data_IF_077482323134
#
_entry.id   IF_077482323134
#
_cell.length_a   1.000
_cell.length_b   1.000
_cell.length_c   1.000
_cell.angle_alpha   90.00
_cell.angle_beta   90.00
_cell.angle_gamma   90.00
#
_symmetry.space_group_name_H-M   'P 1'
#
loop_
_entity.id
_entity.type
_entity.pdbx_description
1 polymer ?
#
# COMPACT_ATOMS: atom_id res chain seq x y z
N UNK A 1 -42.20 2.61 -58.29
CA UNK A 1 -42.09 1.27 -59.45
C UNK A 1 -41.69 0.16 -58.27
N UNK A 2 -43.24 -0.90 -58.58
CA UNK A 2 -43.21 -2.06 -59.25
C UNK A 2 -41.95 -3.19 -59.04
N UNK A 3 -42.93 -3.63 -58.22
CA UNK A 3 -43.62 -5.38 -58.55
C UNK A 3 -42.71 -6.16 -58.73
N UNK A 4 -42.33 -7.34 -57.95
CA UNK A 4 -43.07 -8.77 -58.66
C UNK A 4 -42.63 -10.07 -57.31
N UNK A 5 -43.26 -10.73 -56.90
CA UNK A 5 -43.17 -12.28 -56.57
C UNK A 5 -42.31 -12.77 -57.43
N UNK A 6 -42.92 -14.65 -57.85
CA UNK A 6 -43.82 -15.27 -56.98
C UNK A 6 -43.13 -16.78 -55.45
N UNK A 7 -43.46 -16.73 -54.52
CA UNK A 7 -44.60 -17.56 -54.35
C UNK A 7 -44.51 -19.10 -54.95
N UNK A 8 -43.90 -20.49 -54.13
CA UNK A 8 -44.79 -21.51 -53.76
C UNK A 8 -44.31 -21.71 -52.67
N UNK A 9 -45.35 -22.71 -51.52
CA UNK A 9 -47.05 -23.37 -52.06
C UNK A 9 -47.63 -23.88 -50.68
N UNK A 10 -48.71 -23.79 -50.78
CA UNK A 10 -49.64 -23.50 -49.66
C UNK A 10 -49.87 -24.47 -48.42
N UNK A 11 -50.60 -24.03 -47.36
CA UNK A 11 -51.09 -25.18 -46.19
C UNK A 11 -52.49 -25.92 -46.65
N UNK A 12 -53.11 -26.39 -45.47
CA UNK A 12 -53.11 -26.04 -44.04
C UNK A 12 -53.41 -27.33 -43.20
N UNK A 13 -54.31 -26.59 -41.96
CA UNK A 13 -54.37 -27.07 -40.62
C UNK A 13 -55.33 -28.40 -40.41
N UNK A 14 -54.95 -29.23 -39.37
CA UNK A 14 -55.88 -29.68 -38.84
C UNK A 14 -56.93 -31.52 -39.13
N UNK A 15 -56.23 -32.13 -38.41
CA UNK A 15 -57.38 -32.82 -37.76
C UNK A 15 -57.67 -34.40 -38.49
N UNK A 16 -57.28 -35.31 -37.35
CA UNK A 16 -57.94 -36.97 -36.89
C UNK A 16 -57.60 -38.09 -37.82
N UNK A 17 -56.49 -38.82 -37.69
CA UNK A 17 -57.05 -40.35 -37.50
C UNK A 17 -56.32 -40.95 -36.38
N UNK A 18 -57.40 -41.71 -35.69
CA UNK A 18 -57.11 -42.78 -34.56
C UNK A 18 -56.65 -43.78 -34.60
N UNK A 19 -55.47 -44.85 -34.09
CA UNK A 19 -55.98 -45.85 -33.78
C UNK A 19 -53.98 -46.83 -34.91
N UNK A 20 -52.98 -46.60 -33.74
CA UNK A 20 -53.08 -47.90 -32.50
C UNK A 20 -51.93 -47.84 -32.02
N UNK A 21 -51.81 -47.97 -30.86
CA UNK A 21 -50.67 -48.24 -29.94
C UNK A 21 -49.63 -49.28 -29.93
N UNK A 22 -48.51 -49.31 -29.57
CA UNK A 22 -48.09 -49.13 -28.30
C UNK A 22 -46.81 -48.86 -27.09
N UNK A 23 -47.12 -48.17 -26.26
CA UNK A 23 -46.14 -48.31 -25.10
C UNK A 23 -45.48 -46.65 -24.44
N UNK A 24 -46.31 -46.08 -24.49
CA UNK A 24 -46.17 -44.41 -23.02
C UNK A 24 -47.26 -44.27 -22.67
N UNK A 25 -46.82 -44.02 -21.29
CA UNK A 25 -47.79 -43.89 -20.22
C UNK A 25 -47.14 -42.61 -19.47
N UNK A 26 -46.94 -41.57 -19.31
CA UNK A 26 -47.07 -40.71 -17.81
C UNK A 26 -47.91 -40.84 -16.68
N UNK A 27 -47.36 -40.45 -15.98
CA UNK A 27 -48.11 -39.44 -14.60
C UNK A 27 -48.31 -40.33 -13.74
N UNK A 28 -48.07 -39.80 -12.00
CA UNK A 28 -48.59 -40.89 -11.10
C UNK A 28 -48.29 -39.10 -9.84
N UNK A 29 -49.26 -39.10 -9.41
CA UNK A 29 -49.20 -37.33 -8.62
C UNK A 29 -48.90 -38.05 -7.03
N UNK A 30 -48.16 -37.45 -6.18
CA UNK A 30 -48.10 -36.70 -4.96
C UNK A 30 -48.86 -37.75 -3.60
N UNK A 31 -47.81 -38.09 -2.72
CA UNK A 31 -47.97 -38.14 -1.22
C UNK A 31 -47.06 -37.77 -1.15
N UNK A 32 -46.63 -37.24 0.34
CA UNK A 32 -45.81 -36.50 1.55
C UNK A 32 -45.04 -37.21 2.19
N UNK A 33 -44.27 -36.74 3.35
CA UNK A 33 -43.16 -37.09 3.85
C UNK A 33 -43.26 -37.52 5.39
N UNK A 34 -42.41 -37.98 6.23
CA UNK A 34 -41.44 -37.39 7.22
C UNK A 34 -40.14 -37.48 7.67
N UNK A 35 -39.62 -36.95 7.88
CA UNK A 35 -38.13 -37.03 8.73
C UNK A 35 -36.98 -38.32 9.16
N UNK A 36 -36.22 -38.17 8.24
CA UNK A 36 -35.28 -38.99 8.98
C UNK A 36 -33.32 -38.54 7.86
N UNK A 37 -33.33 -37.15 8.67
CA UNK A 37 -32.05 -36.78 8.65
C UNK A 37 -31.46 -36.94 9.88
N UNK A 38 -31.46 -38.40 9.49
CA UNK A 38 -30.46 -39.31 10.91
C UNK A 38 -29.30 -40.23 9.79
N UNK A 39 -28.54 -38.94 9.88
CA UNK A 39 -26.39 -39.11 9.84
C UNK A 39 -26.50 -39.76 8.27
N UNK A 40 -25.36 -39.32 7.94
CA UNK A 40 -24.13 -39.88 7.12
C UNK A 40 -23.67 -38.95 6.88
N UNK A 41 -22.57 -38.73 6.53
CA UNK A 41 -21.45 -37.70 7.39
C UNK A 41 -20.59 -36.54 5.94
N UNK A 42 -20.60 -35.74 6.33
CA UNK A 42 -19.99 -34.17 5.52
C UNK A 42 -18.62 -34.72 4.65
N UNK A 43 -18.34 -36.01 4.11
CA UNK A 43 -17.17 -35.94 3.59
C UNK A 43 -17.08 -36.39 1.83
N UNK A 44 -17.56 -35.70 1.51
CA UNK A 44 -17.53 -35.92 -0.20
C UNK A 44 -18.01 -34.69 -1.19
N UNK A 45 -17.71 -33.59 -0.64
CA UNK A 45 -17.25 -32.14 -1.49
C UNK A 45 -16.29 -31.17 -0.61
N UNK A 46 -15.55 -31.53 -0.16
CA UNK A 46 -13.97 -31.33 0.00
C UNK A 46 -12.58 -32.46 -1.17
N UNK A 47 -13.05 -31.90 -2.20
CA UNK A 47 -11.49 -32.61 -3.39
C UNK A 47 -11.33 -31.37 -3.92
N UNK A 48 -12.26 -30.50 -3.79
CA UNK A 48 -11.37 -29.26 -5.12
C UNK A 48 -11.57 -28.12 -3.92
N UNK A 49 -10.84 -27.91 -2.95
CA UNK A 49 -10.30 -26.83 -2.35
C UNK A 49 -8.70 -27.36 -2.32
N UNK A 50 -7.94 -27.31 -3.25
CA UNK A 50 -6.82 -26.83 -2.54
C UNK A 50 -6.58 -25.53 -1.86
N UNK A 51 -6.19 -25.43 -1.37
CA UNK A 51 -6.05 -23.87 -0.30
C UNK A 51 -5.09 -22.97 -1.60
N UNK A 52 -5.31 -21.91 -1.80
CA UNK A 52 -4.85 -20.46 -2.38
C UNK A 52 -3.35 -20.40 -1.79
N UNK A 53 -3.08 -20.93 -0.40
CA UNK A 53 -2.38 -20.50 0.50
C UNK A 53 -0.84 -20.12 -0.22
N UNK A 54 -0.52 -21.61 -0.67
CA UNK A 54 1.79 -20.82 -1.31
C UNK A 54 1.66 -19.45 -1.96
N UNK A 55 0.32 -19.09 -2.62
CA UNK A 55 0.65 -17.98 -3.88
C UNK A 55 -0.12 -16.60 -3.32
N UNK A 56 -0.59 -16.72 -2.06
CA UNK A 56 -1.12 -15.57 -1.32
C UNK A 56 -0.54 -15.14 -0.53
N UNK A 57 0.15 -16.33 0.11
CA UNK A 57 1.08 -16.36 1.62
C UNK A 57 2.74 -15.49 0.79
N UNK A 58 3.01 -16.09 -0.54
CA UNK A 58 3.70 -15.32 -1.11
C UNK A 58 3.63 -13.90 -1.61
N UNK A 59 2.23 -13.84 -2.09
CA UNK A 59 1.90 -12.26 -1.97
C UNK A 59 2.18 -11.58 -0.74
N UNK A 60 1.59 -11.79 0.50
CA UNK A 60 1.87 -11.12 1.77
C UNK A 60 2.90 -10.90 2.23
N UNK A 61 3.93 -12.17 1.82
CA UNK A 61 5.29 -11.93 1.89
C UNK A 61 6.01 -10.98 0.93
N UNK A 62 5.59 -10.37 0.03
CA UNK A 62 6.08 -9.30 -1.01
C UNK A 62 5.62 -8.60 -0.31
N UNK A 63 4.77 -8.17 0.68
CA UNK A 63 4.01 -6.49 1.26
C UNK A 63 4.27 -7.18 2.92
N UNK A 64 5.05 -7.42 3.27
CA UNK A 64 5.47 -6.85 4.38
C UNK A 64 5.98 -5.19 4.36
N UNK A 65 4.76 -4.33 4.69
CA UNK A 65 6.06 -2.75 5.16
C UNK A 65 6.79 -3.44 5.90
N UNK A 66 8.19 -2.78 5.06
CA UNK A 66 9.36 -2.99 5.79
C UNK A 66 9.77 -1.76 6.50
N UNK A 67 8.89 -1.77 7.90
CA UNK A 67 9.01 -1.70 9.12
C UNK A 67 10.17 -1.42 9.97
N UNK A 68 10.93 -0.76 9.17
CA UNK A 68 12.69 -1.15 9.42
C UNK A 68 13.58 -0.20 8.92
N UNK A 69 13.32 0.73 7.97
CA UNK A 69 14.36 1.79 7.53
C UNK A 69 13.02 3.27 7.85
N UNK A 70 13.68 4.10 8.82
CA UNK A 70 13.43 5.30 8.99
C UNK A 70 13.73 6.24 7.86
N UNK A 71 13.35 6.02 6.66
CA UNK A 71 14.00 6.25 5.38
C UNK A 71 14.78 7.71 5.52
N UNK A 72 13.90 8.54 5.37
CA UNK A 72 14.08 9.81 5.22
C UNK A 72 13.28 11.07 6.69
N UNK A 73 11.86 10.94 5.99
CA UNK A 73 10.50 11.43 6.91
C UNK A 73 10.79 11.10 7.91
N UNK A 74 11.42 10.20 8.96
CA UNK A 74 11.53 9.78 10.16
C UNK A 74 12.62 10.86 11.14
N UNK A 75 13.84 10.94 10.02
CA UNK A 75 14.81 11.45 10.07
C UNK A 75 14.74 13.36 10.09
N UNK A 76 13.75 13.75 8.94
CA UNK A 76 13.34 15.47 9.14
C UNK A 76 12.64 15.40 10.28
N UNK A 77 11.51 14.54 10.77
CA UNK A 77 11.22 14.96 11.92
C UNK A 77 11.32 14.65 13.11
N UNK A 78 12.26 14.00 13.34
CA UNK A 78 13.64 13.95 14.65
C UNK A 78 14.36 15.51 15.18
N UNK A 79 14.37 15.76 13.26
CA UNK A 79 15.84 16.89 13.41
C UNK A 79 15.01 18.59 13.58
N UNK A 80 13.68 18.57 12.89
CA UNK A 80 12.63 19.25 13.28
C UNK A 80 12.37 19.34 15.15
N UNK A 81 11.79 18.29 15.72
CA UNK A 81 12.03 18.31 17.09
C UNK A 81 13.05 18.85 17.83
N UNK A 82 14.48 18.22 17.69
CA UNK A 82 15.54 18.53 18.40
C UNK A 82 16.06 20.22 18.23
N UNK A 83 15.10 20.69 16.65
CA UNK A 83 15.71 22.05 16.51
C UNK A 83 14.68 22.80 17.76
N UNK A 84 13.86 22.34 17.85
CA UNK A 84 12.68 23.62 18.67
C UNK A 84 13.43 23.09 19.87
N UNK A 85 13.68 21.96 20.59
CA UNK A 85 13.87 21.82 21.78
C UNK A 85 15.63 22.38 21.64
N UNK A 86 16.12 22.90 21.32
CA UNK A 86 18.03 22.63 21.36
C UNK A 86 18.49 21.83 21.33
N UNK A 87 18.15 20.72 21.29
CA UNK A 87 18.72 19.24 21.70
C UNK A 87 19.77 19.64 20.15
N UNK A 88 21.02 19.94 19.92
CA UNK A 88 22.09 20.16 19.25
C UNK A 88 22.58 19.19 19.30
N UNK A 89 23.09 18.14 20.30
CA UNK A 89 23.82 17.16 20.52
C UNK A 89 23.03 15.85 19.73
N UNK A 90 21.81 15.84 20.09
CA UNK A 90 20.84 14.40 19.11
C UNK A 90 21.04 15.33 17.76
N UNK A 91 20.45 16.03 17.80
CA UNK A 91 20.62 16.88 16.10
C UNK A 91 21.95 16.44 15.00
N UNK A 92 22.96 16.59 15.79
CA UNK A 92 24.30 16.26 14.88
C UNK A 92 24.23 14.28 14.96
N UNK A 93 24.55 13.80 16.36
CA UNK A 93 23.94 12.65 16.17
C UNK A 93 22.88 11.84 14.84
N UNK A 94 21.84 12.50 14.45
CA UNK A 94 21.34 12.24 13.41
C UNK A 94 21.54 12.96 12.31
N UNK A 95 22.65 13.79 12.35
CA UNK A 95 22.85 13.79 10.64
C UNK A 95 23.94 12.80 10.16
N UNK A 96 25.04 12.07 11.49
CA UNK A 96 25.74 11.41 11.14
C UNK A 96 25.38 9.98 11.07
N UNK A 97 24.15 9.98 11.65
CA UNK A 97 23.14 8.63 11.75
C UNK A 97 22.67 8.02 10.25
N UNK A 98 22.13 9.17 9.61
CA UNK A 98 22.01 9.52 8.21
C UNK A 98 22.51 9.30 7.28
N UNK A 99 23.66 9.48 7.28
CA UNK A 99 25.16 9.24 6.54
C UNK A 99 25.51 7.58 6.62
N UNK A 100 25.53 7.19 8.01
CA UNK A 100 25.83 5.84 8.09
C UNK A 100 24.83 4.62 7.55
N UNK A 101 23.65 5.63 7.21
CA UNK A 101 22.67 4.43 6.66
C UNK A 101 22.54 4.66 4.98
N UNK A 102 23.26 5.55 4.96
CA UNK A 102 23.39 5.54 3.59
C UNK A 102 22.93 7.08 2.31
N UNK A 103 21.69 7.64 3.74
CA UNK A 103 21.26 8.43 3.32
C UNK A 103 21.71 10.43 3.16
N UNK A 104 22.49 10.68 2.48
CA UNK A 104 22.93 11.79 2.06
C UNK A 104 21.61 13.02 3.38
N UNK A 105 22.59 13.96 4.17
CA UNK A 105 21.98 14.66 4.62
C UNK A 105 21.91 15.92 3.35
N UNK A 106 20.43 16.30 3.50
CA UNK A 106 20.47 17.70 2.26
C UNK A 106 20.59 18.59 3.40
N UNK A 107 20.06 19.91 2.49
CA UNK A 107 20.40 21.33 2.92
C UNK A 107 19.39 21.75 4.26
N UNK A 108 18.54 20.94 4.35
CA UNK A 108 17.29 20.94 5.13
C UNK A 108 17.46 20.42 6.28
N UNK A 109 18.27 18.83 6.19
CA UNK A 109 18.87 18.40 7.44
C UNK A 109 19.91 19.27 7.96
N UNK A 110 20.57 20.25 7.39
CA UNK A 110 21.61 20.37 7.93
C UNK A 110 21.42 22.27 8.70
N UNK A 111 20.67 22.54 8.21
CA UNK A 111 19.63 24.33 8.97
C UNK A 111 18.78 23.41 10.18
N UNK A 112 18.14 22.72 10.17
CA UNK A 112 17.80 21.96 11.35
C UNK A 112 18.50 21.90 11.82
N UNK A 113 19.77 20.86 12.09
CA UNK A 113 20.62 21.19 12.66
C UNK A 113 21.70 22.16 13.77
N UNK A 114 21.82 22.97 12.81
CA UNK A 114 22.26 24.27 12.72
C UNK A 114 20.89 25.09 13.69
N UNK A 115 19.92 25.42 13.39
CA UNK A 115 18.52 25.88 14.50
C UNK A 115 18.76 25.34 15.81
N UNK A 116 19.24 24.13 15.84
CA UNK A 116 19.16 23.28 16.63
C UNK A 116 20.64 23.85 17.65
N UNK A 117 22.01 24.22 17.36
CA UNK A 117 22.67 24.49 17.50
C UNK A 117 22.26 26.38 17.60
N UNK A 118 21.54 26.56 17.41
CA UNK A 118 21.04 28.32 17.67
C UNK A 118 20.03 28.24 19.11
N UNK A 119 19.47 27.77 18.64
CA UNK A 119 18.01 27.36 20.34
C UNK A 119 19.41 26.58 21.32
N UNK A 120 20.41 26.07 21.34
CA UNK A 120 20.93 25.65 22.27
C UNK A 120 22.10 26.22 22.60
N UNK A 121 22.70 27.30 21.98
CA UNK A 121 23.43 28.27 22.25
C UNK A 121 25.02 27.54 21.64
N UNK A 122 25.08 26.93 20.93
CA UNK A 122 26.56 25.99 20.34
C UNK A 122 26.86 26.97 18.95
N UNK A 123 27.38 27.93 19.12
CA UNK A 123 27.71 28.53 18.11
C UNK A 123 28.90 27.67 17.85
N UNK A 124 29.83 27.68 18.29
CA UNK A 124 31.10 27.01 17.73
C UNK A 124 30.77 25.76 16.80
N UNK A 125 29.93 24.72 17.43
CA UNK A 125 29.49 23.44 16.77
C UNK A 125 28.38 24.10 15.30
N UNK A 126 27.76 25.11 15.24
CA UNK A 126 27.25 25.44 14.35
C UNK A 126 28.09 26.16 13.15
N UNK A 127 29.47 26.74 13.37
CA UNK A 127 30.29 27.29 12.50
C UNK A 127 31.14 25.69 12.00
N UNK A 128 31.31 24.68 12.55
CA UNK A 128 31.74 23.55 12.74
C UNK A 128 31.22 22.60 11.15
N UNK A 129 29.44 22.44 11.43
CA UNK A 129 28.22 21.78 10.56
C UNK A 129 28.43 22.61 9.62
N UNK A 130 28.90 24.09 9.46
CA UNK A 130 29.34 24.95 7.94
C UNK A 130 30.02 24.66 7.36
N UNK A 131 31.17 24.27 8.01
CA UNK A 131 32.66 24.25 7.47
C UNK A 131 32.56 22.56 6.91
N UNK A 132 31.53 21.38 7.65
CA UNK A 132 31.58 20.05 6.65
C UNK A 132 30.65 20.66 5.55
N UNK A 133 29.54 21.16 5.76
CA UNK A 133 28.20 20.78 4.68
C UNK A 133 29.15 20.49 3.21
N UNK A 134 30.48 21.65 2.68
CA UNK A 134 30.67 21.77 1.74
C UNK A 134 31.14 20.34 1.29
N UNK A 135 31.68 19.53 2.21
CA UNK A 135 32.52 18.57 2.00
C UNK A 135 32.06 17.14 1.58
N UNK A 136 30.34 17.32 2.28
CA UNK A 136 28.97 16.50 2.22
C UNK A 136 28.27 16.90 0.89
N UNK A 137 28.85 17.54 -0.37
CA UNK A 137 28.35 18.10 -1.12
C UNK A 137 27.08 19.22 -0.97
N UNK A 138 26.80 19.90 0.19
CA UNK A 138 26.04 20.55 0.27
C UNK A 138 26.27 22.38 0.51
N UNK A 139 26.10 23.02 -0.08
CA UNK A 139 26.37 24.17 0.05
C UNK A 139 26.05 25.37 0.83
N UNK A 140 26.07 25.63 2.07
CA UNK A 140 25.65 26.88 3.46
C UNK A 140 24.72 27.53 2.40
N UNK A 141 23.82 28.12 2.85
CA UNK A 141 22.83 29.13 2.48
C UNK A 141 22.80 30.52 3.23
N UNK A 142 22.17 31.60 3.19
CA UNK A 142 22.05 32.92 4.13
C UNK A 142 21.29 31.90 5.72
N UNK A 143 20.43 31.20 5.26
CA UNK A 143 19.81 30.83 6.90
C UNK A 143 20.90 30.53 7.88
N UNK A 144 21.83 29.13 6.81
CA UNK A 144 23.03 29.02 7.54
C UNK A 144 24.08 29.77 8.34
N UNK A 145 23.87 30.59 7.97
CA UNK A 145 24.85 31.63 8.02
C UNK A 145 24.24 32.65 9.46
N UNK A 146 22.94 32.99 9.18
CA UNK A 146 22.31 33.69 10.03
C UNK A 146 21.91 32.87 11.70
N UNK A 147 21.78 31.75 11.59
CA UNK A 147 21.26 30.39 12.40
C UNK A 147 22.86 30.27 13.57
N UNK A 148 24.03 30.75 12.79
CA UNK A 148 25.81 30.64 13.20
C UNK A 148 25.29 32.22 13.95
N UNK A 149 25.36 33.30 13.55
CA UNK A 149 25.27 34.33 13.92
C UNK A 149 24.15 34.23 15.18
N UNK A 150 23.32 34.64 15.08
CA UNK A 150 22.12 34.29 16.26
C UNK A 150 22.58 33.41 17.13
N UNK A 151 23.20 32.54 17.30
CA UNK A 151 23.80 31.16 18.02
C UNK A 151 24.89 32.35 18.97
N UNK A 152 25.54 33.01 17.83
CA UNK A 152 26.93 33.66 18.57
C UNK A 152 26.26 34.59 19.49
N UNK A 153 25.16 35.36 18.88
CA UNK A 153 24.62 36.39 19.50
C UNK A 153 24.05 36.07 21.02
N UNK A 154 23.26 34.84 20.99
CA UNK A 154 22.88 34.43 22.33
C UNK A 154 24.08 34.00 23.03
N UNK A 155 24.86 33.99 22.94
CA UNK A 155 26.05 32.71 23.73
C UNK A 155 26.73 34.06 24.61
N UNK A 156 26.55 35.38 24.28
CA UNK A 156 26.50 36.51 25.30
C UNK A 156 25.96 36.75 26.67
#
# INVERSE_FOLDING_TARGET
AVIAGPRVGAPPTAVQSVWNQPGVAPRAIVQGPPSAWVQQPAQQKQKHLHPLQPQQQLLQQQQTPSFGEPDVLAFKLMLRGYEKDGQWVKALQTLDDMARRGFGPNLFCFNAALGACEVGRQWRKALQVIAEMPTRGVNPNIGSFNAAISACEKDA
#
